data_IF_633460008715
#
_entry.id   IF_633460008715
#
_cell.length_a   1.000
_cell.length_b   1.000
_cell.length_c   1.000
_cell.angle_alpha   90.00
_cell.angle_beta   90.00
_cell.angle_gamma   90.00
#
_symmetry.space_group_name_H-M   'P 1'
#
loop_
_entity.id
_entity.type
_entity.pdbx_description
1 polymer ?
#
# COMPACT_ATOMS: atom_id res chain seq x y z
N UNK A 1 -17.54 0.53 -17.09
CA UNK A 1 -18.00 1.29 -18.32
C UNK A 1 -16.99 1.63 -19.23
N UNK A 2 -17.05 1.87 -20.24
CA UNK A 2 -15.77 1.94 -21.29
C UNK A 2 -14.57 1.21 -21.23
N UNK A 3 -14.54 -0.29 -20.54
CA UNK A 3 -13.78 -1.49 -20.67
C UNK A 3 -13.67 -2.08 -21.94
N UNK A 4 -12.54 -2.95 -22.28
CA UNK A 4 -12.54 -3.98 -23.31
C UNK A 4 -13.96 -4.54 -23.33
N UNK A 5 -14.35 -5.58 -22.27
CA UNK A 5 -15.74 -6.24 -22.22
C UNK A 5 -16.99 -5.57 -22.90
N UNK A 6 -17.02 -4.16 -22.36
CA UNK A 6 -18.42 -2.74 -22.53
C UNK A 6 -17.82 -3.04 -24.12
N UNK A 7 -16.90 -2.46 -24.71
CA UNK A 7 -17.06 -1.69 -26.02
C UNK A 7 -17.32 -3.16 -26.66
N UNK A 8 -16.98 -4.58 -26.38
CA UNK A 8 -17.39 -5.43 -27.49
C UNK A 8 -18.82 -6.17 -27.15
N UNK A 9 -19.49 -5.07 -26.14
CA UNK A 9 -20.84 -5.51 -26.16
C UNK A 9 -21.50 -6.70 -24.96
N UNK A 10 -20.57 -7.07 -24.20
CA UNK A 10 -20.81 -8.01 -22.73
C UNK A 10 -21.39 -7.46 -22.22
N UNK A 11 -22.52 -7.80 -21.74
CA UNK A 11 -23.30 -7.32 -20.42
C UNK A 11 -23.45 -7.81 -19.23
N UNK A 12 -23.86 -7.02 -17.97
CA UNK A 12 -23.75 -7.06 -16.76
C UNK A 12 -25.40 -8.74 -17.29
N UNK A 13 -24.97 -9.74 -16.36
CA UNK A 13 -25.60 -10.93 -16.67
C UNK A 13 -25.35 -11.99 -17.60
N UNK A 14 -24.19 -11.64 -18.71
CA UNK A 14 -23.62 -12.81 -19.37
C UNK A 14 -22.89 -13.55 -18.51
N UNK A 15 -22.69 -15.03 -19.00
CA UNK A 15 -21.33 -15.97 -18.35
C UNK A 15 -20.30 -16.24 -19.15
N UNK A 16 -19.33 -15.65 -18.66
CA UNK A 16 -17.73 -16.22 -19.39
C UNK A 16 -17.72 -17.07 -19.39
N UNK A 17 -17.56 -17.91 -20.36
CA UNK A 17 -16.71 -19.61 -20.42
C UNK A 17 -15.56 -19.49 -20.56
N UNK A 18 -15.08 -18.96 -21.71
CA UNK A 18 -13.59 -18.78 -22.24
C UNK A 18 -13.15 -17.13 -22.51
N UNK A 19 -11.87 -17.33 -22.59
CA UNK A 19 -11.41 -15.87 -23.26
C UNK A 19 -9.90 -16.21 -23.81
N UNK A 20 -9.79 -16.54 -25.48
CA UNK A 20 -8.72 -16.70 -25.90
C UNK A 20 -8.67 -18.57 -26.09
N UNK A 21 -10.04 -19.03 -25.92
CA UNK A 21 -9.86 -20.16 -25.97
C UNK A 21 -9.68 -20.62 -24.24
N UNK A 22 -9.19 -19.65 -23.64
CA UNK A 22 -9.21 -20.82 -22.62
C UNK A 22 -10.18 -20.72 -21.09
N UNK A 23 -10.19 -21.66 -20.88
CA UNK A 23 -11.48 -21.25 -19.96
C UNK A 23 -11.78 -20.64 -18.84
N UNK A 24 -12.33 -20.19 -17.84
CA UNK A 24 -12.66 -19.30 -16.85
C UNK A 24 -13.98 -19.93 -16.16
N UNK A 25 -13.15 -20.29 -15.38
CA UNK A 25 -13.83 -20.90 -14.21
C UNK A 25 -14.28 -20.22 -12.72
N UNK A 26 -13.54 -19.50 -12.50
CA UNK A 26 -13.58 -18.07 -11.38
C UNK A 26 -12.98 -17.01 -11.36
N UNK A 27 -13.32 -16.08 -11.04
CA UNK A 27 -12.65 -14.54 -11.06
C UNK A 27 -11.13 -14.35 -10.43
N UNK A 28 -10.52 -15.28 -9.98
CA UNK A 28 -8.94 -15.08 -9.93
C UNK A 28 -8.14 -15.60 -11.16
N UNK A 29 -8.52 -16.83 -11.88
CA UNK A 29 -8.38 -17.23 -13.42
C UNK A 29 -8.29 -16.07 -14.34
N UNK A 30 -9.76 -15.47 -14.30
CA UNK A 30 -10.05 -13.92 -14.93
C UNK A 30 -8.77 -13.23 -15.00
N UNK A 31 -8.80 -12.74 -13.86
CA UNK A 31 -7.74 -11.54 -12.96
C UNK A 31 -5.97 -12.03 -13.52
N UNK A 32 -6.22 -13.41 -13.23
CA UNK A 32 -4.69 -13.84 -13.87
C UNK A 32 -4.42 -13.77 -15.30
N UNK A 33 -5.81 -14.13 -15.87
CA UNK A 33 -5.38 -13.93 -17.50
C UNK A 33 -5.25 -12.52 -18.47
N UNK A 34 -5.99 -11.76 -17.49
CA UNK A 34 -6.19 -10.15 -17.70
C UNK A 34 -4.72 -9.99 -17.70
N UNK A 35 -3.74 -10.37 -16.57
CA UNK A 35 -2.80 -9.64 -16.74
C UNK A 35 -1.69 -10.09 -17.72
N UNK A 36 -1.87 -11.05 -18.20
CA UNK A 36 -1.40 -11.47 -19.60
C UNK A 36 -1.36 -10.73 -20.85
N UNK A 37 -2.67 -9.95 -20.82
CA UNK A 37 -3.15 -9.27 -22.18
C UNK A 37 -2.59 -8.19 -22.09
N UNK A 38 -2.29 -7.97 -23.58
CA UNK A 38 -1.55 -6.57 -24.06
C UNK A 38 -2.81 -5.45 -24.50
N UNK A 39 -2.26 -4.16 -24.15
CA UNK A 39 -2.91 -3.12 -25.56
C UNK A 39 -2.75 -3.31 -26.47
N UNK A 40 -4.50 -3.40 -27.57
CA UNK A 40 -4.51 -3.53 -28.73
C UNK A 40 -4.55 -4.94 -28.91
N UNK A 41 -4.06 -5.86 -28.13
CA UNK A 41 -4.31 -7.49 -28.73
C UNK A 41 -5.56 -7.52 -28.77
N UNK A 42 -5.74 -8.48 -29.95
CA UNK A 42 -7.02 -9.04 -30.57
C UNK A 42 -7.80 -10.14 -29.58
N UNK A 43 -8.95 -9.80 -28.41
CA UNK A 43 -9.32 -10.72 -27.67
C UNK A 43 -10.49 -11.62 -28.37
N UNK A 44 -11.10 -13.17 -28.15
CA UNK A 44 -12.45 -13.61 -28.43
C UNK A 44 -12.92 -13.98 -27.39
N UNK A 45 -13.70 -13.68 -26.94
CA UNK A 45 -14.53 -13.97 -25.36
C UNK A 45 -15.44 -14.75 -25.76
N UNK A 46 -15.55 -16.28 -25.77
CA UNK A 46 -17.09 -16.58 -25.37
C UNK A 46 -17.97 -16.85 -24.37
N UNK A 47 -19.58 -16.49 -24.49
CA UNK A 47 -20.20 -16.79 -22.75
C UNK A 47 -21.04 -16.74 -23.49
N UNK A 48 -22.34 -16.96 -22.03
CA UNK A 48 -23.94 -17.20 -22.66
C UNK A 48 -24.91 -15.85 -22.46
N UNK A 49 -25.17 -15.57 -23.19
CA UNK A 49 -26.00 -14.24 -23.57
C UNK A 49 -27.62 -14.28 -23.30
N UNK A 50 -28.08 -14.06 -22.49
CA UNK A 50 -29.61 -14.44 -22.62
C UNK A 50 -30.16 -15.61 -22.77
N UNK A 51 -29.40 -16.78 -22.81
CA UNK A 51 -29.27 -18.61 -22.57
C UNK A 51 -28.81 -18.82 -23.71
N UNK A 52 -27.86 -18.12 -24.55
CA UNK A 52 -27.29 -18.29 -26.24
C UNK A 52 -25.93 -18.44 -26.07
N UNK A 53 -25.30 -19.24 -26.73
CA UNK A 53 -24.02 -19.39 -26.49
C UNK A 53 -23.69 -17.96 -27.85
N UNK A 54 -22.47 -17.14 -27.14
CA UNK A 54 -22.24 -16.08 -28.72
C UNK A 54 -20.96 -15.92 -28.44
N UNK A 55 -19.71 -15.25 -29.58
CA UNK A 55 -18.86 -15.22 -29.17
C UNK A 55 -18.63 -13.65 -29.71
N UNK A 56 -17.54 -12.75 -29.05
CA UNK A 56 -17.67 -11.86 -28.99
C UNK A 56 -15.89 -11.40 -29.22
N UNK A 57 -15.39 -10.59 -30.35
CA UNK A 57 -13.85 -10.18 -30.77
C UNK A 57 -13.87 -8.50 -30.66
N UNK A 58 -12.89 -7.98 -29.65
CA UNK A 58 -12.39 -6.90 -30.09
C UNK A 58 -10.73 -6.89 -29.30
N UNK A 59 -10.63 -5.61 -29.81
CA UNK A 59 -9.05 -5.21 -29.22
C UNK A 59 -9.00 -4.73 -27.91
N UNK A 60 -8.05 -5.17 -27.28
CA UNK A 60 -7.78 -4.97 -25.27
C UNK A 60 -7.84 -3.40 -25.41
N UNK A 61 -8.33 -2.61 -24.35
CA UNK A 61 -8.40 -1.11 -24.14
C UNK A 61 -7.67 -1.17 -22.92
N UNK A 62 -5.95 -0.61 -23.10
CA UNK A 62 -5.49 -0.53 -21.96
C UNK A 62 -5.77 0.24 -20.86
N UNK A 63 -4.99 0.18 -19.64
CA UNK A 63 -5.82 0.60 -18.58
C UNK A 63 -5.92 2.12 -18.39
N UNK A 64 -6.89 3.18 -17.75
CA UNK A 64 -6.72 4.72 -18.17
C UNK A 64 -5.43 5.08 -17.19
N UNK A 65 -4.66 5.76 -17.91
CA UNK A 65 -3.80 6.09 -17.26
C UNK A 65 -3.73 7.36 -16.60
N UNK A 66 -2.70 7.80 -15.94
CA UNK A 66 -3.22 8.94 -14.82
C UNK A 66 -3.17 10.51 -15.59
N UNK A 67 -3.75 11.10 -15.42
CA UNK A 67 -3.91 12.97 -16.20
C UNK A 67 -3.76 13.37 -14.63
N UNK A 68 -2.51 14.90 -15.19
CA UNK A 68 -2.85 16.07 -13.98
C UNK A 68 -2.77 17.11 -14.65
N UNK A 69 -3.47 17.83 -14.37
CA UNK A 69 -3.66 19.94 -14.68
C UNK A 69 -1.86 20.48 -13.99
N UNK A 70 -1.29 19.75 -13.27
CA UNK A 70 -0.52 20.41 -12.57
C UNK A 70 1.13 19.34 -12.95
N UNK A 71 0.71 18.52 -13.43
CA UNK A 71 2.16 17.49 -13.79
C UNK A 71 1.84 16.39 -14.92
N UNK A 72 3.00 17.25 -15.43
CA UNK A 72 3.37 15.52 -16.75
C UNK A 72 3.46 14.10 -15.86
N UNK A 73 2.91 12.86 -16.46
CA UNK A 73 2.52 12.06 -15.69
C UNK A 73 3.35 11.18 -16.68
N UNK A 74 4.58 10.85 -16.18
CA UNK A 74 5.80 10.02 -16.89
C UNK A 74 5.82 8.74 -16.01
N UNK A 75 5.31 7.22 -17.02
CA UNK A 75 5.65 6.43 -17.24
C UNK A 75 6.72 5.05 -17.59
N UNK A 76 7.72 4.83 -16.74
CA UNK A 76 8.99 4.62 -17.46
C UNK A 76 9.15 2.73 -16.38
N UNK A 77 9.89 2.50 -16.36
CA UNK A 77 10.83 1.18 -15.80
C UNK A 77 12.28 1.09 -14.98
N UNK A 78 12.19 0.56 -14.00
CA UNK A 78 13.34 -0.19 -13.26
C UNK A 78 13.52 -1.77 -13.32
N UNK A 79 14.96 -1.79 -13.95
CA UNK A 79 15.12 -3.31 -13.87
C UNK A 79 16.00 -4.00 -12.26
N UNK A 80 15.11 -5.34 -11.85
CA UNK A 80 16.08 -5.65 -10.50
C UNK A 80 16.33 -7.28 -10.76
N UNK A 81 16.54 -7.79 -10.11
CA UNK A 81 17.02 -9.58 -10.04
C UNK A 81 15.54 -10.21 -10.43
N UNK A 82 14.73 -9.42 -9.48
CA UNK A 82 12.90 -10.28 -9.83
C UNK A 82 12.88 -10.05 -11.89
N UNK A 83 12.94 -8.99 -12.16
CA UNK A 83 12.92 -8.43 -13.21
C UNK A 83 12.41 -7.42 -13.85
N UNK A 84 11.47 -6.85 -14.39
CA UNK A 84 11.37 -5.00 -14.66
C UNK A 84 10.10 -4.84 -14.06
N UNK A 85 10.02 -3.74 -13.11
CA UNK A 85 9.31 -2.58 -12.26
C UNK A 85 8.74 -1.92 -13.11
N UNK A 86 7.16 -1.54 -13.18
CA UNK A 86 7.01 -0.17 -14.01
C UNK A 86 6.75 0.88 -12.63
N UNK A 87 7.59 2.28 -12.99
CA UNK A 87 7.70 3.33 -12.23
C UNK A 87 6.68 4.66 -13.02
N UNK A 88 6.25 5.19 -11.80
CA UNK A 88 5.02 6.31 -12.13
C UNK A 88 5.61 7.77 -11.82
N UNK A 89 5.88 8.96 -12.32
CA UNK A 89 6.42 9.96 -11.93
C UNK A 89 5.44 11.32 -12.26
N UNK A 90 5.35 11.83 -11.16
CA UNK A 90 4.29 13.22 -11.40
C UNK A 90 5.17 14.49 -11.63
N UNK A 91 6.00 15.14 -12.43
CA UNK A 91 6.75 15.87 -12.80
C UNK A 91 5.85 17.53 -12.79
N UNK A 92 6.60 18.42 -12.18
CA UNK A 92 5.73 19.77 -12.10
C UNK A 92 5.37 20.38 -13.13
N UNK A 93 4.81 21.05 -13.81
CA UNK A 93 4.79 21.50 -15.34
C UNK A 93 5.62 22.65 -15.48
N UNK A 94 5.49 23.80 -14.20
CA UNK A 94 5.75 25.48 -14.10
C UNK A 94 7.35 24.93 -13.53
N UNK A 95 8.11 23.46 -13.59
CA UNK A 95 9.10 23.59 -13.03
C UNK A 95 10.15 24.31 -13.88
N UNK A 96 11.45 25.29 -13.17
CA UNK A 96 12.69 25.67 -13.52
C UNK A 96 14.29 24.88 -12.88
N UNK A 97 14.59 24.19 -13.85
CA UNK A 97 15.36 23.25 -13.34
C UNK A 97 15.53 21.83 -12.73
N UNK A 98 16.23 21.66 -11.43
CA UNK A 98 15.54 20.03 -10.63
C UNK A 98 14.60 21.18 -9.29
N UNK A 99 13.88 19.72 -9.45
CA UNK A 99 12.83 19.71 -8.79
C UNK A 99 13.25 18.65 -7.12
N UNK A 100 12.85 18.94 -6.15
CA UNK A 100 12.84 18.53 -4.65
C UNK A 100 11.42 17.21 -5.23
N UNK A 101 11.81 15.83 -4.54
CA UNK A 101 10.79 14.95 -4.97
C UNK A 101 10.21 14.27 -3.42
N UNK A 102 9.20 13.51 -3.92
CA UNK A 102 8.55 12.45 -2.67
C UNK A 102 8.58 11.12 -3.38
N UNK A 103 9.07 10.11 -2.76
CA UNK A 103 9.01 8.96 -3.09
C UNK A 103 8.55 8.65 -1.70
N UNK A 104 6.53 7.78 -2.62
CA UNK A 104 6.06 7.42 -2.07
C UNK A 104 6.03 5.89 -1.86
N UNK A 105 6.09 5.44 -0.64
CA UNK A 105 6.54 3.65 0.10
C UNK A 105 4.93 3.37 0.23
N UNK A 106 4.57 2.47 -0.53
CA UNK A 106 2.72 1.96 -0.35
C UNK A 106 3.11 0.91 0.76
N UNK A 107 1.37 1.04 1.50
CA UNK A 107 1.33 -0.08 2.69
C UNK A 107 0.98 -1.52 2.24
N UNK A 108 0.32 -2.33 2.85
CA UNK A 108 0.37 -3.80 3.02
C UNK A 108 -0.18 -4.06 1.49
N UNK A 109 -1.15 -3.96 0.97
CA UNK A 109 -1.88 -4.77 -0.24
C UNK A 109 -1.07 -4.78 -1.47
N UNK A 110 -0.92 -5.72 -1.54
CA UNK A 110 -0.54 -6.03 -3.28
C UNK A 110 -1.36 -5.61 -4.22
N UNK A 111 -1.76 -4.28 -4.40
CA UNK A 111 -2.48 -3.87 -5.62
C UNK A 111 -1.54 -2.12 -6.54
N UNK A 112 -1.62 -1.74 -7.41
CA UNK A 112 -1.25 -0.75 -8.38
C UNK A 112 -1.39 0.30 -7.35
N UNK A 113 -0.15 1.04 -7.77
CA UNK A 113 0.04 2.32 -7.31
C UNK A 113 -0.09 3.31 -8.30
N UNK A 114 -0.86 3.42 -9.29
CA UNK A 114 -1.54 3.66 -10.70
C UNK A 114 -3.50 4.26 -10.02
N UNK A 115 -3.44 5.55 -9.94
CA UNK A 115 -4.48 5.83 -9.32
C UNK A 115 -5.12 7.11 -10.24
N UNK A 116 -6.22 6.21 -11.19
CA UNK A 116 -6.41 7.01 -12.27
C UNK A 116 -7.75 8.29 -12.40
N UNK A 117 -8.29 7.78 -10.84
CA UNK A 117 -9.56 8.85 -10.42
C UNK A 117 -8.76 9.66 -9.22
N UNK A 118 -8.63 10.84 -9.82
CA UNK A 118 -8.58 12.37 -9.40
C UNK A 118 -9.06 12.38 -7.96
N UNK A 119 -10.28 11.93 -7.38
CA UNK A 119 -10.60 11.78 -6.51
C UNK A 119 -9.62 10.73 -5.10
N UNK A 120 -9.36 9.50 -5.84
CA UNK A 120 -8.90 8.96 -4.44
C UNK A 120 -7.86 9.59 -3.34
N UNK A 121 -7.95 9.23 -2.11
CA UNK A 121 -7.37 10.32 -1.34
C UNK A 121 -5.54 10.09 -1.50
N UNK A 122 -5.17 9.14 -2.17
CA UNK A 122 -3.08 9.26 -2.28
C UNK A 122 -3.28 10.06 -3.09
N UNK A 123 -4.22 10.08 -4.39
CA UNK A 123 -4.03 10.97 -5.54
C UNK A 123 -4.22 12.63 -5.10
N UNK A 124 -5.05 12.74 -4.29
CA UNK A 124 -5.45 14.27 -3.86
C UNK A 124 -4.10 14.31 -2.91
N UNK A 125 -2.97 13.87 -2.01
CA UNK A 125 -2.46 14.18 -1.80
C UNK A 125 -1.38 14.42 -2.48
N UNK A 126 -1.13 13.30 -3.62
CA UNK A 126 0.22 13.78 -4.65
C UNK A 126 -0.06 15.12 -5.30
N UNK A 127 -1.39 15.73 -5.16
CA UNK A 127 -1.25 16.66 -6.30
C UNK A 127 -1.37 17.93 -5.27
N UNK A 128 -1.54 17.51 -3.89
CA UNK A 128 -1.09 19.06 -3.17
C UNK A 128 0.52 18.61 -3.27
N UNK A 129 1.48 18.10 -2.63
CA UNK A 129 2.74 18.08 -3.36
C UNK A 129 3.13 18.60 -4.87
N UNK A 130 2.61 18.15 -5.58
CA UNK A 130 3.00 18.58 -7.24
C UNK A 130 2.91 19.66 -7.00
N UNK A 131 1.91 20.80 -6.58
CA UNK A 131 1.37 21.86 -6.73
C UNK A 131 2.66 22.97 -5.94
N UNK A 132 2.74 22.04 -4.76
CA UNK A 132 4.02 23.11 -3.67
C UNK A 132 5.56 22.34 -4.66
N UNK A 133 6.07 22.37 -5.94
CA UNK A 133 7.06 22.29 -6.90
C UNK A 133 7.85 20.86 -6.55
N UNK A 134 7.01 19.40 -5.90
CA UNK A 134 7.73 18.63 -5.46
C UNK A 134 7.60 17.80 -6.66
N UNK A 135 8.32 16.95 -7.34
CA UNK A 135 8.32 15.46 -7.93
C UNK A 135 7.47 14.96 -6.99
N UNK A 136 6.26 13.81 -7.73
CA UNK A 136 5.62 12.61 -6.56
C UNK A 136 6.20 11.23 -7.54
N UNK A 137 7.54 10.22 -6.95
CA UNK A 137 7.57 8.85 -7.74
C UNK A 137 7.27 7.70 -7.03
N UNK A 138 6.71 6.47 -7.30
CA UNK A 138 6.12 5.81 -6.93
C UNK A 138 6.78 4.60 -8.21
N UNK A 139 7.03 3.09 -7.24
CA UNK A 139 7.65 1.88 -8.03
C UNK A 139 6.47 1.05 -7.60
N UNK A 140 6.29 0.21 -8.74
CA UNK A 140 5.39 -0.94 -8.74
C UNK A 140 5.60 -2.10 -8.05
N UNK A 141 5.18 -3.21 -7.70
CA UNK A 141 5.44 -3.89 -6.70
C UNK A 141 5.45 -5.30 -7.98
N UNK A 142 5.74 -6.55 -7.66
CA UNK A 142 6.34 -7.63 -8.88
C UNK A 142 4.68 -7.98 -9.14
N UNK A 143 4.46 -8.10 -10.33
CA UNK A 143 3.45 -8.19 -11.36
C UNK A 143 2.40 -7.62 -11.03
N UNK A 144 2.45 -6.49 -10.62
CA UNK A 144 1.22 -5.54 -10.05
C UNK A 144 1.57 -3.87 -11.62
N UNK A 145 0.46 -3.75 -11.64
CA UNK A 145 0.56 -2.72 -12.62
C UNK A 145 0.89 -2.94 -14.20
N UNK A 146 1.93 -3.02 -15.22
CA UNK A 146 3.26 -3.43 -16.34
C UNK A 146 4.18 -3.81 -15.55
N UNK A 147 4.37 -4.34 -14.16
CA UNK A 147 5.43 -4.78 -13.78
C UNK A 147 5.46 -6.14 -14.30
N UNK A 148 7.18 -7.03 -14.63
CA UNK A 148 6.94 -7.96 -15.45
C UNK A 148 8.38 -9.02 -14.83
N UNK A 149 7.92 -9.91 -13.67
CA UNK A 149 8.75 -10.31 -12.82
C UNK A 149 8.41 -11.90 -12.48
N UNK A 150 9.40 -12.47 -12.08
CA UNK A 150 9.67 -14.37 -11.96
C UNK A 150 8.80 -14.36 -10.64
N UNK A 151 8.62 -13.46 -9.67
CA UNK A 151 7.76 -14.02 -9.16
C UNK A 151 6.20 -12.50 -8.39
N UNK A 152 5.71 -13.47 -8.37
CA UNK A 152 4.08 -12.08 -7.97
C UNK A 152 4.23 -11.51 -6.31
N UNK A 153 3.87 -10.09 -6.55
CA UNK A 153 4.20 -9.81 -5.25
C UNK A 153 3.24 -10.35 -4.08
N UNK A 154 2.46 -11.33 -4.19
CA UNK A 154 1.68 -12.29 -3.16
C UNK A 154 3.13 -12.70 -2.67
N UNK A 155 3.69 -13.44 -2.95
CA UNK A 155 5.04 -14.95 -3.03
C UNK A 155 6.46 -14.04 -2.47
N UNK A 156 6.22 -12.57 -2.79
CA UNK A 156 8.02 -12.07 -1.86
C UNK A 156 8.15 -11.99 -0.84
N UNK A 157 9.11 -12.18 -0.29
CA UNK A 157 9.20 -11.63 1.37
C UNK A 157 9.37 -10.16 1.77
N UNK A 158 9.41 -10.07 3.15
CA UNK A 158 9.84 -8.86 3.93
C UNK A 158 11.68 -8.05 3.22
N UNK A 159 11.97 -8.90 3.01
CA UNK A 159 13.37 -8.41 2.34
C UNK A 159 13.47 -7.99 1.21
N UNK A 160 12.89 -8.67 -0.07
CA UNK A 160 12.60 -8.57 -0.96
C UNK A 160 11.32 -7.46 -1.69
N UNK A 161 10.52 -7.01 -0.53
CA UNK A 161 9.97 -5.54 -0.35
C UNK A 161 10.92 -4.72 -0.56
N UNK A 162 11.70 -4.39 0.66
CA UNK A 162 12.82 -3.89 0.38
C UNK A 162 13.70 -3.13 -0.37
N UNK A 163 14.29 -4.25 -1.36
CA UNK A 163 14.50 -4.59 -2.26
C UNK A 163 13.90 -3.44 -3.78
N UNK A 164 12.71 -4.04 -3.66
CA UNK A 164 11.91 -3.48 -4.81
C UNK A 164 11.95 -2.01 -4.81
N UNK A 165 11.55 -1.80 -3.22
CA UNK A 165 11.66 -0.41 -3.02
C UNK A 165 13.09 0.77 -3.21
N UNK A 166 13.77 -0.26 -2.82
CA UNK A 166 15.44 0.38 -3.12
C UNK A 166 16.03 0.71 -4.84
N UNK A 167 15.26 -0.77 -5.30
CA UNK A 167 15.11 -0.47 -6.98
C UNK A 167 14.55 1.05 -7.73
N UNK A 168 13.38 1.34 -7.12
CA UNK A 168 12.77 2.90 -7.01
C UNK A 168 13.51 3.68 -7.06
N UNK A 169 13.86 3.47 -5.41
CA UNK A 169 14.92 4.82 -5.27
C UNK A 169 16.02 5.09 -6.17
N UNK A 170 16.56 4.20 -6.34
CA UNK A 170 17.58 3.95 -7.10
C UNK A 170 17.25 4.66 -8.35
N UNK A 171 16.04 4.07 -9.00
CA UNK A 171 15.54 4.67 -10.40
C UNK A 171 15.31 6.31 -10.45
N UNK A 172 14.57 6.85 -9.36
CA UNK A 172 14.34 8.46 -9.26
C UNK A 172 15.94 8.66 -8.82
N UNK A 173 16.92 8.66 -8.26
CA UNK A 173 17.81 9.23 -8.01
C UNK A 173 18.93 9.07 -9.44
N UNK A 174 18.43 8.47 -10.54
CA UNK A 174 19.12 8.41 -11.97
C UNK A 174 18.69 9.51 -12.83
N UNK A 175 17.53 10.37 -12.59
CA UNK A 175 16.59 11.38 -13.24
C UNK A 175 17.16 12.60 -13.25
N UNK A 176 18.01 13.40 -14.33
CA UNK A 176 19.02 14.23 -14.54
C UNK A 176 17.69 15.85 -13.78
N UNK A 177 16.38 15.52 -13.78
CA UNK A 177 15.30 16.98 -12.79
C UNK A 177 15.26 16.73 -11.75
N UNK A 178 15.70 15.56 -11.18
CA UNK A 178 15.36 15.57 -9.47
C UNK A 178 16.69 16.36 -8.65
N UNK A 179 16.24 17.38 -8.07
CA UNK A 179 17.05 17.54 -7.22
C UNK A 179 17.58 16.39 -5.60
N UNK A 180 18.47 15.64 -5.97
CA UNK A 180 18.73 14.37 -5.54
C UNK A 180 19.38 14.83 -3.64
N UNK A 181 19.09 16.07 -3.41
CA UNK A 181 19.74 16.82 -2.02
C UNK A 181 18.34 17.21 -1.53
N UNK A 182 17.29 17.10 -2.08
CA UNK A 182 15.95 17.51 -1.20
C UNK A 182 14.97 16.23 -1.86
N UNK A 183 15.24 15.22 -1.90
CA UNK A 183 14.26 13.76 -1.73
C UNK A 183 13.81 13.52 -0.52
N UNK A 184 12.68 13.61 -0.43
CA UNK A 184 11.66 12.90 0.56
C UNK A 184 10.78 11.65 0.96
N UNK A 185 11.28 10.53 1.51
CA UNK A 185 9.77 9.46 1.31
C UNK A 185 8.93 9.91 2.29
N UNK A 186 7.52 9.29 1.36
CA UNK A 186 6.12 8.94 2.29
C UNK A 186 6.01 7.68 1.92
N UNK A 187 5.73 7.34 3.68
CA UNK A 187 5.48 5.87 3.81
C UNK A 187 4.17 5.90 4.40
N UNK A 188 3.18 5.24 3.88
CA UNK A 188 1.41 4.98 3.99
C UNK A 188 1.68 3.57 5.34
N UNK A 189 1.20 3.40 6.00
CA UNK A 189 0.71 2.31 6.71
C UNK A 189 1.98 1.16 6.56
N UNK A 190 1.73 -0.20 6.40
CA UNK A 190 3.32 -0.70 6.47
C UNK A 190 4.45 0.15 6.24
N UNK A 191 4.47 0.92 5.48
CA UNK A 191 5.62 1.76 4.86
C UNK A 191 6.51 2.35 6.16
N UNK A 192 6.14 2.48 7.26
CA UNK A 192 6.85 2.49 8.28
C UNK A 192 7.56 1.53 8.70
N UNK A 193 6.78 0.03 7.89
CA UNK A 193 8.21 -1.00 8.57
C UNK A 193 9.55 -1.34 7.47
N UNK A 194 8.73 -0.28 6.36
CA UNK A 194 9.82 -0.63 5.21
C UNK A 194 10.78 0.61 5.31
N UNK A 195 10.43 1.91 5.34
CA UNK A 195 11.34 3.64 4.65
C UNK A 195 12.47 3.12 5.43
N UNK A 196 12.55 2.82 6.77
CA UNK A 196 13.97 3.07 7.47
C UNK A 196 15.23 2.03 6.44
N UNK A 197 14.94 0.97 6.25
CA UNK A 197 15.55 -0.48 5.59
C UNK A 197 16.01 0.40 3.94
N UNK A 198 14.68 0.94 3.20
CA UNK A 198 15.02 1.57 2.30
C UNK A 198 16.53 2.92 2.45
N UNK A 199 16.24 3.62 3.40
CA UNK A 199 16.77 4.79 3.75
C UNK A 199 18.56 4.18 4.02
N UNK A 200 18.61 3.07 3.97
CA UNK A 200 19.85 2.61 4.33
C UNK A 200 20.96 2.01 3.12
N UNK A 201 20.32 2.46 1.74
CA UNK A 201 20.73 2.72 0.47
C UNK A 201 21.79 3.89 0.38
N UNK A 202 21.03 5.14 0.54
CA UNK A 202 21.14 6.52 0.74
C UNK A 202 20.17 7.15 1.38
N UNK A 203 20.27 8.19 2.31
CA UNK A 203 19.72 8.80 3.21
C UNK A 203 18.81 9.82 2.17
N UNK A 204 17.63 9.90 2.64
CA UNK A 204 17.03 11.05 2.13
C UNK A 204 17.07 12.31 3.08
N UNK A 205 16.24 13.47 2.90
CA UNK A 205 16.40 14.94 3.25
C UNK A 205 15.48 14.73 4.44
N UNK A 206 14.53 13.55 4.49
CA UNK A 206 13.66 13.43 5.34
C UNK A 206 12.60 12.38 5.32
N UNK A 207 11.72 11.57 5.87
CA UNK A 207 11.20 10.19 5.90
C UNK A 207 9.53 10.86 6.83
N UNK A 208 8.48 11.07 6.31
CA UNK A 208 7.01 11.23 6.25
C UNK A 208 6.85 10.38 6.52
N UNK A 209 6.21 9.74 7.86
CA UNK A 209 5.18 8.13 7.54
C UNK A 209 3.83 8.60 8.51
N UNK A 210 2.74 8.27 7.49
CA UNK A 210 1.57 8.18 8.22
C UNK A 210 0.51 6.76 8.36
N UNK A 211 -0.04 6.48 9.52
CA UNK A 211 -0.57 5.81 9.87
C UNK A 211 -0.05 4.08 9.64
N UNK A 212 1.20 4.36 10.72
CA UNK A 212 1.96 3.15 10.74
C UNK A 212 2.20 2.64 11.82
N UNK A 213 2.95 1.64 12.58
CA UNK A 213 3.31 1.26 13.58
C UNK A 213 5.07 0.92 13.48
N UNK A 214 5.58 0.46 14.92
CA UNK A 214 6.88 0.24 14.51
C UNK A 214 6.87 -0.95 15.49
N UNK A 215 6.63 -1.49 15.91
CA UNK A 215 6.36 -2.48 16.98
C UNK A 215 6.20 -4.07 15.34
N UNK A 216 6.79 -5.50 16.36
CA UNK A 216 6.88 -6.49 15.70
C UNK A 216 5.30 -7.18 14.89
N UNK A 217 4.76 -7.47 14.10
CA UNK A 217 3.93 -7.57 13.16
C UNK A 217 2.64 -8.50 14.77
N UNK A 218 3.36 -9.44 15.33
CA UNK A 218 2.92 -10.58 16.38
C UNK A 218 2.85 -9.09 17.57
N UNK A 219 3.36 -8.30 18.31
CA UNK A 219 2.18 -7.63 19.26
C UNK A 219 1.40 -6.61 18.20
N UNK A 220 1.81 -6.20 17.36
CA UNK A 220 0.48 -5.30 16.37
C UNK A 220 -0.38 -6.12 16.37
N UNK A 221 -0.78 -7.42 15.99
CA UNK A 221 -1.98 -7.93 15.66
C UNK A 221 -2.60 -8.36 17.20
N UNK A 222 -1.99 -8.65 18.29
CA UNK A 222 -2.30 -8.75 19.83
C UNK A 222 -3.31 -7.13 19.65
N UNK A 223 -2.25 -6.25 19.84
CA UNK A 223 -2.88 -4.86 19.92
C UNK A 223 -4.20 -5.00 19.11
N UNK A 224 -4.25 -5.33 17.50
CA UNK A 224 -5.17 -4.72 16.79
C UNK A 224 -6.27 -5.67 17.22
N UNK A 225 -6.37 -6.82 17.58
CA UNK A 225 -7.61 -7.72 18.49
C UNK A 225 -8.24 -7.21 19.51
N UNK A 226 -7.22 -6.55 20.13
CA UNK A 226 -7.74 -6.06 21.48
C UNK A 226 -8.14 -4.82 21.64
N UNK A 227 -7.99 -3.83 20.96
CA UNK A 227 -8.37 -2.57 20.41
C UNK A 227 -9.28 -2.32 19.50
N UNK A 228 -9.19 -2.63 18.11
CA UNK A 228 -10.22 -2.36 17.32
C UNK A 228 -11.58 -2.61 16.93
N UNK A 229 -11.48 -3.85 18.05
CA UNK A 229 -13.23 -4.47 18.31
C UNK A 229 -13.62 -3.39 19.26
N UNK A 230 -12.95 -2.54 20.45
CA UNK A 230 -13.88 -2.06 20.74
C UNK A 230 -14.14 -0.44 20.58
N UNK A 231 -13.22 -0.33 19.40
CA UNK A 231 -13.97 0.80 18.45
C UNK A 231 -15.14 0.56 17.85
N UNK A 232 -15.38 -0.63 17.34
CA UNK A 232 -16.65 -1.16 16.47
C UNK A 232 -18.03 -1.32 17.86
N UNK A 233 -17.78 -1.21 19.33
CA UNK A 233 -18.66 -1.42 20.23
C UNK A 233 -18.61 -2.48 21.20
N UNK A 234 -17.44 -3.11 20.75
CA UNK A 234 -17.04 -4.72 21.76
C UNK A 234 -17.11 -4.12 23.55
N UNK A 235 -17.23 -4.78 23.87
CA UNK A 235 -16.91 -4.57 25.63
C UNK A 235 -15.05 -4.92 25.68
N UNK A 236 -14.26 -4.59 26.25
CA UNK A 236 -12.68 -4.63 27.09
C UNK A 236 -12.73 -6.55 27.08
N UNK A 237 -13.88 -6.91 27.76
CA UNK A 237 -13.94 -8.31 28.01
C UNK A 237 -14.09 -9.48 26.69
N UNK A 238 -14.59 -9.14 26.15
CA UNK A 238 -14.85 -9.92 24.43
C UNK A 238 -13.57 -9.56 24.16
N UNK A 239 -13.40 -8.48 23.84
CA UNK A 239 -12.11 -8.35 22.74
C UNK A 239 -11.05 -9.07 23.13
N UNK A 240 -10.56 -8.67 24.93
CA UNK A 240 -9.95 -9.82 25.18
C UNK A 240 -9.57 -11.51 25.37
N UNK A 241 -10.94 -11.85 25.09
CA UNK A 241 -10.94 -13.30 25.08
C UNK A 241 -11.07 -13.13 23.88
N UNK A 242 -11.37 -13.16 22.58
CA UNK A 242 -10.73 -13.13 21.35
C UNK A 242 -9.41 -12.99 21.02
N UNK A 243 -8.28 -12.24 20.98
CA UNK A 243 -7.04 -12.18 22.05
C UNK A 243 -6.12 -12.88 22.02
N UNK A 244 -6.70 -13.35 23.11
CA UNK A 244 -6.11 -14.46 24.03
C UNK A 244 -6.39 -16.24 22.83
N UNK A 245 -7.63 -16.45 22.27
CA UNK A 245 -7.57 -17.25 21.46
C UNK A 245 -6.67 -16.81 20.05
N UNK A 246 -6.56 -15.95 19.54
CA UNK A 246 -5.33 -15.62 18.60
C UNK A 246 -3.92 -15.97 18.43
N UNK A 247 -3.38 -15.73 20.14
CA UNK A 247 -2.18 -15.40 20.55
C UNK A 247 -1.73 -16.97 20.21
N UNK A 248 -1.95 -18.11 20.73
CA UNK A 248 -1.08 -18.94 20.14
C UNK A 248 -1.10 -19.53 18.53
N UNK A 249 -1.75 -19.15 17.93
CA UNK A 249 -1.71 -19.39 15.89
C UNK A 249 -0.74 -17.97 15.59
N UNK A 250 -0.81 -17.08 16.51
CA UNK A 250 -0.05 -15.61 16.13
C UNK A 250 1.25 -16.00 16.31
N UNK A 251 1.64 -16.77 17.62
CA UNK A 251 3.17 -16.83 17.81
C UNK A 251 3.69 -18.38 17.02
N UNK A 252 2.34 -19.06 16.64
CA UNK A 252 3.44 -19.67 15.68
C UNK A 252 4.00 -19.70 14.38
N UNK A 253 2.93 -18.67 13.91
CA UNK A 253 3.31 -17.95 12.58
C UNK A 253 4.32 -17.04 12.66
N UNK A 254 4.58 -16.27 13.36
CA UNK A 254 5.06 -14.98 13.39
C UNK A 254 6.49 -15.08 14.25
N UNK A 255 6.50 -15.63 15.11
CA UNK A 255 7.88 -16.07 15.58
C UNK A 255 8.00 -17.43 15.99
N UNK A 256 7.91 -18.56 15.57
CA UNK A 256 8.13 -19.66 15.36
C UNK A 256 8.12 -19.99 13.53
N UNK A 257 7.96 -19.02 12.67
CA UNK A 257 7.90 -19.46 11.34
C UNK A 257 6.68 -20.12 10.74
N UNK A 258 6.09 -20.92 11.23
CA UNK A 258 5.61 -21.55 10.91
C UNK A 258 4.54 -21.68 10.10
N UNK A 259 4.40 -22.22 8.68
CA UNK A 259 3.41 -22.28 8.04
C UNK A 259 2.32 -22.34 8.17
N UNK A 260 1.23 -22.04 7.22
CA UNK A 260 -0.16 -22.28 7.41
C UNK A 260 -0.63 -23.68 7.70
N UNK A 261 -0.10 -24.31 6.65
CA UNK A 261 -0.15 -25.87 6.39
C UNK A 261 0.38 -26.58 7.37
N UNK A 262 1.22 -26.37 8.15
CA UNK A 262 1.99 -26.63 9.52
C UNK A 262 1.11 -26.38 10.51
N UNK A 263 0.67 -25.64 10.86
CA UNK A 263 -0.49 -25.05 12.10
C UNK A 263 -1.40 -26.01 12.22
N UNK A 264 -2.20 -25.92 10.51
CA UNK A 264 -3.03 -26.63 10.36
C UNK A 264 -3.22 -28.36 11.07
N UNK A 265 -2.06 -28.49 10.88
CA UNK A 265 -1.41 -30.16 11.78
C UNK A 265 -2.25 -30.13 13.62
N UNK A 266 -2.35 -28.99 14.25
CA UNK A 266 -2.75 -28.60 15.50
C UNK A 266 -3.96 -28.52 14.88
N UNK A 267 -4.66 -29.75 15.78
CA UNK A 267 -6.62 -29.94 15.91
C UNK A 267 -6.89 -28.30 16.29
N UNK A 268 -6.35 -27.96 17.70
CA UNK A 268 -6.60 -26.80 18.43
C UNK A 268 -6.86 -25.52 17.59
N UNK A 269 -5.51 -25.42 16.48
CA UNK A 269 -5.19 -24.51 15.77
C UNK A 269 -6.16 -24.55 14.40
N UNK A 270 -6.44 -25.36 13.75
CA UNK A 270 -7.07 -25.39 12.18
C UNK A 270 -8.19 -25.00 12.48
N UNK A 271 -9.11 -24.65 13.47
CA UNK A 271 -10.19 -23.81 12.88
C UNK A 271 -10.05 -22.40 12.61
N UNK A 272 -9.00 -21.95 13.59
CA UNK A 272 -8.50 -20.71 13.20
C UNK A 272 -7.81 -20.35 12.39
N UNK A 273 -6.94 -21.08 12.02
CA UNK A 273 -5.99 -21.11 10.42
C UNK A 273 -6.67 -20.89 9.46
N UNK A 274 -8.06 -22.10 9.28
CA UNK A 274 -9.01 -22.27 7.90
C UNK A 274 -9.86 -20.63 8.14
N UNK A 275 -9.96 -20.18 9.41
CA UNK A 275 -10.97 -18.70 9.01
C UNK A 275 -9.91 -17.47 8.91
N UNK A 276 -8.51 -17.53 8.90
CA UNK A 276 -7.72 -16.71 8.86
C UNK A 276 -6.74 -16.25 7.89
N UNK A 277 -6.05 -17.65 7.02
CA UNK A 277 -5.64 -18.22 5.62
C UNK A 277 -6.48 -18.55 4.60
N UNK A 278 -6.24 -17.61 3.16
CA UNK A 278 -6.50 -18.29 2.21
C UNK A 278 -5.49 -19.30 2.01
N UNK A 279 -5.39 -20.61 1.80
CA UNK A 279 -3.94 -21.45 1.66
C UNK A 279 -2.60 -21.07 2.68
N UNK A 280 -1.75 -20.49 2.15
CA UNK A 280 -0.63 -20.09 2.83
C UNK A 280 -0.93 -18.80 3.05
N UNK A 281 -1.71 -17.45 2.46
CA UNK A 281 -2.00 -15.96 2.29
C UNK A 281 -2.87 -15.61 3.67
N UNK A 282 -2.39 -14.58 4.00
CA UNK A 282 -2.82 -13.95 5.06
C UNK A 282 -3.26 -12.39 3.92
N UNK A 283 -4.11 -11.89 3.67
CA UNK A 283 -4.97 -11.03 2.78
C UNK A 283 -4.10 -10.82 1.47
N UNK A 284 -3.28 -10.42 1.08
CA UNK A 284 -2.35 -10.18 0.06
C UNK A 284 -0.79 -10.59 -0.32
N UNK A 285 -0.68 -11.10 0.75
CA UNK A 285 0.53 -11.75 1.02
C UNK A 285 0.54 -12.76 1.42
N UNK A 286 1.91 -13.71 1.41
CA UNK A 286 2.10 -14.95 2.16
C UNK A 286 2.60 -14.78 3.27
N UNK A 287 2.31 -15.93 4.55
CA UNK A 287 2.68 -16.23 5.43
C UNK A 287 3.78 -15.90 5.57
N UNK A 288 4.74 -16.20 4.93
CA UNK A 288 6.05 -15.86 4.91
C UNK A 288 6.94 -14.47 5.26
N UNK A 289 5.84 -13.53 4.33
CA UNK A 289 6.21 -12.33 4.00
C UNK A 289 6.06 -11.27 5.73
N UNK A 290 5.31 -12.05 6.61
CA UNK A 290 4.94 -11.31 7.39
C UNK A 290 5.61 -11.89 8.72
N UNK A 291 6.40 -13.05 8.42
CA UNK A 291 7.56 -13.90 9.38
C UNK A 291 8.59 -12.65 9.30
N UNK A 292 8.67 -12.95 8.12
CA UNK A 292 10.33 -12.01 7.78
C UNK A 292 10.31 -10.50 7.97
N UNK A 293 8.88 -9.90 7.85
CA UNK A 293 8.81 -8.83 8.65
C UNK A 293 9.21 -8.51 10.11
N UNK A 294 8.30 -9.58 10.78
CA UNK A 294 8.35 -10.06 12.35
C UNK A 294 9.78 -9.80 13.00
N UNK A 295 10.97 -10.35 12.08
CA UNK A 295 12.22 -10.61 12.72
C UNK A 295 12.96 -9.19 12.48
N UNK A 296 12.73 -8.26 11.69
CA UNK A 296 13.15 -6.93 11.46
C UNK A 296 13.49 -5.98 12.91
N UNK A 297 14.30 -5.61 13.33
CA UNK A 297 14.36 -4.89 13.99
C UNK A 297 14.26 -3.10 14.08
N UNK A 298 13.13 -3.39 14.03
CA UNK A 298 12.81 -1.56 13.79
C UNK A 298 13.32 -0.62 14.75
N UNK A 299 13.15 -0.77 15.54
CA UNK A 299 14.08 0.59 16.77
C UNK A 299 15.15 0.37 16.03
N UNK A 300 16.02 -0.25 15.75
CA UNK A 300 17.50 -0.43 15.12
C UNK A 300 17.70 0.35 13.81
N UNK A 301 16.29 0.02 12.93
CA UNK A 301 16.02 0.75 11.72
C UNK A 301 16.02 2.03 11.87
N UNK A 302 15.09 3.02 12.39
CA UNK A 302 14.50 4.43 12.83
C UNK A 302 15.87 4.69 13.32
N UNK A 303 16.70 4.02 13.83
CA UNK A 303 18.35 4.75 15.47
C UNK A 303 18.72 5.23 13.43
N UNK A 304 18.96 4.45 12.48
CA UNK A 304 20.08 4.86 11.73
C UNK A 304 19.51 5.73 10.55
N UNK A 305 18.51 6.17 10.79
CA UNK A 305 17.62 7.19 10.11
C UNK A 305 18.20 8.59 10.42
N UNK A 306 19.12 9.21 9.51
CA UNK A 306 19.81 10.18 10.25
C UNK A 306 19.65 11.73 9.35
N UNK A 307 18.38 11.97 8.74
CA UNK A 307 17.15 12.14 7.88
C UNK A 307 16.08 12.93 8.97
N UNK A 308 15.29 14.11 8.60
CA UNK A 308 14.15 14.19 9.44
C UNK A 308 13.42 13.58 9.27
N UNK A 309 12.79 13.38 10.38
CA UNK A 309 11.51 12.27 10.09
C UNK A 309 10.27 12.95 10.88
N UNK A 310 9.08 12.93 10.41
CA UNK A 310 7.59 13.20 10.83
C UNK A 310 7.30 12.46 10.91
N UNK A 311 6.78 11.86 11.37
CA UNK A 311 5.70 10.50 12.07
C UNK A 311 4.39 11.05 12.58
N UNK A 312 3.42 11.00 11.68
CA UNK A 312 2.18 10.91 11.72
C UNK A 312 0.87 9.93 11.81
N UNK A 313 0.23 10.16 12.95
CA UNK A 313 -1.05 9.31 12.95
C UNK A 313 -2.46 10.62 13.04
N UNK A 314 -3.43 9.50 12.19
CA UNK A 314 -4.66 9.91 11.89
C UNK A 314 -5.83 10.41 13.64
N UNK A 315 -6.24 10.89 13.79
CA UNK A 315 -6.72 11.00 15.09
C UNK A 315 -7.71 9.36 15.56
N UNK A 316 -8.35 9.45 14.46
CA UNK A 316 -9.47 8.20 14.27
C UNK A 316 -8.88 7.10 13.52
N UNK A 317 -7.86 6.90 13.48
CA UNK A 317 -7.15 5.75 12.54
C UNK A 317 -7.60 4.20 13.26
N UNK A 318 -8.28 3.20 12.67
CA UNK A 318 -8.61 2.30 13.62
C UNK A 318 -7.45 1.34 13.02
N UNK A 319 -6.51 1.47 12.38
CA UNK A 319 -5.47 0.48 11.49
C UNK A 319 -4.46 0.70 12.66
N UNK A 320 -4.02 1.90 12.23
CA UNK A 320 -2.59 2.18 13.04
C UNK A 320 -2.94 2.41 14.98
N UNK A 321 -4.24 2.43 15.03
CA UNK A 321 -4.33 2.09 16.88
C UNK A 321 -4.79 3.33 17.59
N UNK A 322 -3.35 3.71 17.11
CA UNK A 322 -3.27 4.93 18.61
C UNK A 322 -2.10 5.27 18.22
N UNK A 323 -1.65 6.71 18.58
CA UNK A 323 -0.39 7.32 17.86
C UNK A 323 0.81 6.84 18.76
N UNK A 324 0.90 5.83 19.31
CA UNK A 324 2.00 5.28 20.31
C UNK A 324 3.08 4.83 19.42
N UNK A 325 3.01 4.54 18.86
CA UNK A 325 4.04 3.98 17.42
C UNK A 325 4.38 4.92 16.91
N UNK A 326 3.94 6.55 16.21
CA UNK A 326 4.70 7.45 15.52
C UNK A 326 5.30 8.08 16.71
N UNK A 327 4.82 8.30 18.12
CA UNK A 327 5.79 8.89 19.22
C UNK A 327 7.02 8.38 19.05
N UNK A 328 7.18 6.83 19.79
CA UNK A 328 8.00 5.98 19.71
C UNK A 328 8.88 6.22 18.30
N UNK A 329 8.61 6.34 17.03
CA UNK A 329 9.70 6.34 15.99
C UNK A 329 9.99 8.06 16.17
N UNK A 330 9.67 8.83 16.40
CA UNK A 330 10.23 10.30 16.98
C UNK A 330 11.39 10.13 18.36
N UNK A 331 10.43 9.39 19.29
CA UNK A 331 11.97 9.64 20.37
C UNK A 331 12.96 8.95 19.82
N UNK A 332 12.66 7.50 19.06
CA UNK A 332 14.01 6.59 18.71
C UNK A 332 15.11 7.43 17.95
N UNK A 333 14.22 8.40 16.64
CA UNK A 333 15.22 9.20 16.02
C UNK A 333 16.17 10.30 16.89
N UNK A 334 15.31 10.89 17.85
CA UNK A 334 15.76 12.24 18.41
C UNK A 334 16.82 11.50 19.58
N UNK A 335 16.47 10.02 20.10
CA UNK A 335 18.02 9.85 20.80
C UNK A 335 19.52 9.54 19.94
N UNK A 336 18.97 9.19 19.15
CA UNK A 336 20.14 8.83 17.88
C UNK A 336 20.75 9.65 17.43
N UNK A 337 19.79 11.41 17.07
CA UNK A 337 19.97 12.21 16.38
C UNK A 337 18.92 13.58 16.80
N UNK A 338 19.24 14.27 17.98
CA UNK A 338 18.92 15.29 18.86
C UNK A 338 17.90 15.92 18.05
N UNK A 339 16.60 16.07 17.68
CA UNK A 339 16.28 17.23 17.18
C UNK A 339 15.38 16.86 15.85
N UNK A 340 15.94 15.44 14.60
CA UNK A 340 15.25 15.36 14.18
C UNK A 340 13.78 14.33 13.96
N UNK A 341 13.47 14.20 15.13
CA UNK A 341 12.43 13.46 15.13
C UNK A 341 11.20 14.15 15.23
N UNK A 342 10.30 14.55 14.61
CA UNK A 342 9.11 15.15 15.06
C UNK A 342 7.99 14.25 14.75
N UNK A 343 6.80 14.24 15.66
CA UNK A 343 5.65 13.23 15.23
C UNK A 343 4.10 14.85 15.67
N UNK A 344 3.13 14.02 14.88
CA UNK A 344 1.78 15.01 14.95
C UNK A 344 0.55 14.04 14.69
N UNK A 345 -0.59 14.26 15.46
CA UNK A 345 -1.61 13.61 15.54
C UNK A 345 -2.69 14.72 14.51
N UNK A 346 -3.01 13.98 13.15
CA UNK A 346 -4.03 14.69 12.33
C UNK A 346 -4.98 14.46 12.63
N UNK A 347 -5.69 15.83 13.14
CA UNK A 347 -7.16 16.03 13.66
C UNK A 347 -8.22 15.37 12.76
N UNK A 348 -8.83 14.65 13.50
CA UNK A 348 -10.56 14.34 12.80
C UNK A 348 -10.27 13.63 11.39
N UNK A 349 -9.00 12.57 11.51
CA UNK A 349 -8.75 11.85 10.31
C UNK A 349 -8.40 10.52 10.22
N UNK A 350 -8.99 9.85 9.38
CA UNK A 350 -8.83 7.85 9.46
C UNK A 350 -7.53 7.69 8.53
N UNK A 351 -7.76 6.11 8.36
CA UNK A 351 -6.31 5.92 8.04
C UNK A 351 -6.18 6.39 6.34
N UNK A 352 -7.21 6.35 5.74
CA UNK A 352 -7.36 6.74 4.34
C UNK A 352 -7.11 8.00 3.73
N UNK A 353 -7.22 8.99 4.54
CA UNK A 353 -7.00 10.42 4.75
C UNK A 353 -8.66 11.31 4.80
N UNK A 354 -9.48 10.83 5.03
CA UNK A 354 -10.62 11.30 5.20
C UNK A 354 -10.90 11.63 6.32
N UNK A 355 -11.78 13.03 6.58
CA UNK A 355 -12.41 13.28 7.57
C UNK A 355 -13.45 12.73 8.16
N UNK A 356 -12.86 12.06 9.40
CA UNK A 356 -14.27 11.57 10.13
C UNK A 356 -14.09 12.24 11.75
N UNK A 357 -15.44 11.62 12.46
CA UNK A 357 -16.16 12.37 13.86
C UNK A 357 -15.56 11.46 14.73
N UNK A 358 -15.21 10.13 14.77
CA UNK A 358 -15.06 9.28 15.63
C UNK A 358 -14.27 7.97 15.42
N UNK A 359 -13.99 7.24 15.87
CA UNK A 359 -13.43 6.06 16.11
C UNK A 359 -14.59 4.54 15.13
N UNK A 360 -15.64 5.30 15.93
CA UNK A 360 -17.10 4.37 15.62
C UNK A 360 -17.23 4.65 14.25
N UNK A 361 -17.37 5.96 13.86
CA UNK A 361 -17.60 6.05 12.10
C UNK A 361 -16.31 5.55 11.15
N UNK A 362 -15.17 5.41 11.93
CA UNK A 362 -13.94 4.59 10.96
C UNK A 362 -14.49 3.20 10.64
N UNK A 363 -14.82 2.59 12.05
CA UNK A 363 -15.18 1.02 11.99
C UNK A 363 -16.20 0.87 11.13
N UNK A 364 -17.41 1.53 11.24
CA UNK A 364 -18.64 1.30 10.14
C UNK A 364 -18.20 1.20 9.01
N UNK A 365 -17.43 2.48 8.79
CA UNK A 365 -17.00 2.40 7.20
C UNK A 365 -15.80 1.43 6.65
N UNK A 366 -15.24 0.80 7.57
CA UNK A 366 -14.65 -0.53 6.99
C UNK A 366 -15.33 -1.65 6.87
N UNK A 367 -16.27 -1.83 8.32
CA UNK A 367 -17.36 -2.96 8.03
C UNK A 367 -17.94 -2.90 6.77
N UNK A 368 -18.64 -1.58 6.54
CA UNK A 368 -19.62 -1.86 5.17
C UNK A 368 -18.76 -1.32 3.98
N UNK A 369 -17.46 -1.95 3.81
CA UNK A 369 -16.45 -1.23 2.32
C UNK A 369 -16.62 -0.15 1.84
N UNK A 370 -16.98 1.09 3.01
CA UNK A 370 -17.53 2.46 2.11
C UNK A 370 -16.08 3.19 2.23
N UNK A 371 -14.46 2.20 2.67
CA UNK A 371 -13.92 3.40 3.63
C UNK A 371 -13.47 4.37 2.02
N UNK A 372 -12.83 4.06 1.69
CA UNK A 372 -12.46 4.31 -0.02
C UNK A 372 -12.86 5.47 -0.56
N UNK A 373 -14.13 5.38 -0.59
CA UNK A 373 -15.52 6.05 -1.72
C UNK A 373 -15.85 7.27 -0.38
N UNK A 374 -15.83 7.22 0.71
CA UNK A 374 -15.56 8.24 1.82
C UNK A 374 -14.92 8.85 1.76
N UNK A 375 -13.27 8.46 2.19
CA UNK A 375 -11.97 8.99 1.76
C UNK A 375 -11.73 10.05 0.94
N UNK A 376 -12.75 9.36 -0.38
CA UNK A 376 -12.34 9.91 -1.77
C UNK A 376 -13.10 11.40 -1.60
N UNK A 377 -14.45 11.46 -0.99
CA UNK A 377 -15.06 12.34 -0.91
C UNK A 377 -15.02 13.45 0.15
N UNK A 378 -14.33 13.11 1.39
CA UNK A 378 -13.90 13.53 2.32
C UNK A 378 -12.29 13.61 2.72
N UNK A 379 -11.81 13.98 1.76
CA UNK A 379 -10.05 14.09 2.13
C UNK A 379 -9.72 14.97 3.27
N UNK A 380 -9.25 15.42 3.57
CA UNK A 380 -8.61 16.07 4.93
C UNK A 380 -7.21 16.85 4.00
N UNK A 381 -7.33 18.02 3.27
CA UNK A 381 -6.59 18.97 3.00
C UNK A 381 -5.49 18.79 4.08
N UNK A 382 -5.77 18.90 4.81
CA UNK A 382 -4.48 19.07 6.12
C UNK A 382 -3.59 18.41 5.74
N UNK A 383 -3.71 17.21 5.62
CA UNK A 383 -2.43 16.29 5.41
C UNK A 383 -1.32 16.97 4.09
N UNK A 384 -1.67 17.70 3.13
CA UNK A 384 -1.17 17.86 2.67
C UNK A 384 -0.17 19.53 2.94
N UNK A 385 -1.08 20.14 3.58
CA UNK A 385 -0.47 21.48 4.28
C UNK A 385 0.46 21.45 5.28
N UNK A 386 0.05 20.14 6.21
CA UNK A 386 1.28 20.09 7.20
C UNK A 386 2.78 19.22 6.71
N UNK A 387 2.58 18.26 5.58
CA UNK A 387 3.72 17.55 4.88
C UNK A 387 4.49 19.02 3.99
N UNK A 388 3.48 19.82 2.77
CA UNK A 388 4.37 20.50 3.04
C UNK A 388 5.15 21.87 3.37
N UNK A 389 4.14 21.73 4.55
CA UNK A 389 4.85 23.00 5.28
C UNK A 389 6.41 22.35 6.11
N UNK A 390 6.20 20.88 6.47
CA UNK A 390 7.45 20.23 6.87
C UNK A 390 8.28 20.14 5.72
N UNK A 391 7.96 20.04 5.10
CA UNK A 391 8.94 19.81 3.66
C UNK A 391 9.58 20.95 3.59
N UNK A 392 9.31 22.04 3.44
CA UNK A 392 9.66 23.40 3.07
C UNK A 392 10.59 23.94 4.01
N UNK A 393 10.51 23.48 5.87
CA UNK A 393 11.22 23.99 6.49
C UNK A 393 12.57 22.62 6.92
N UNK A 394 12.45 21.92 5.98
CA UNK A 394 13.57 20.71 6.28
C UNK A 394 14.16 20.67 5.05
N UNK A 395 14.07 21.83 4.06
CA UNK A 395 14.94 22.23 2.84
C UNK A 395 15.87 23.85 3.33
N UNK A 396 15.10 24.30 4.70
CA UNK A 396 15.99 25.62 5.15
C UNK A 396 17.51 24.94 6.25
#
# INVERSE_FOLDING_TARGET
>A
PNGTFDKIGVKVGDILLSVNQKPINSLPELVAMAQTLSENEVIEVNLISNGEKVAKKGAIIGRPKETSENAEVNYDSVEMSLGILRTITHIPKNRTGKVPAVFYIQGLPCQSNEYPDSKNPLRQAFEDWVKAGFAVFRVERPNIGDSRTTKNCSDIDFNEEVEVNKAGYKKLLSYDFIDTDNIFFFGHSMAGWTAPFVAEMKQPKGIMVYGTGFRSWFEYLIDLYRIQAVYGGATHVEAEKETRMMIPMLYEWLVAGKTAEEMRKNPALKPIVDSFFQGEYFQTRSAHFFHTMSKQNLAEGWSKVNGKVFAMYGEFDTAALNARDVIAIAEIVNQAHAGNGEYFVLPKTEHMFGKVDSYKQTFDLYASGKILQYASQNYNPELGRVTVGWMNKAMK
#
